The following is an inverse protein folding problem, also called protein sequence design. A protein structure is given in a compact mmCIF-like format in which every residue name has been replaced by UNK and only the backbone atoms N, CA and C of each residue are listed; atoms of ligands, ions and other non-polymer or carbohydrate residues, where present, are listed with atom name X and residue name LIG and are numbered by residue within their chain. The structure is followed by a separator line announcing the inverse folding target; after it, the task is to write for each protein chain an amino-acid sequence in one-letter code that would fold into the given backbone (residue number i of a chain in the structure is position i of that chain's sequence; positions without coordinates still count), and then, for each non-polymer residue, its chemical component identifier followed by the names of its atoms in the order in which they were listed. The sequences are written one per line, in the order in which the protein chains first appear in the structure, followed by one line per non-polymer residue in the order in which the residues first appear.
data_IF_072144325823
#
_entry.id   IF_072144325823
#
_cell.length_a   1.000
_cell.length_b   1.000
_cell.length_c   1.000
_cell.angle_alpha   90.00
_cell.angle_beta   90.00
_cell.angle_gamma   90.00
#
_symmetry.space_group_name_H-M   'P 1'
#
loop_
_entity.id
_entity.type
_entity.pdbx_description
1 polymer ?
#
# COMPACT_ATOMS: atom_id res chain seq x y z
N UNK A 1 -4.81 -17.82 -3.90
CA UNK A 1 -3.82 -17.22 -2.90
C UNK A 1 -2.56 -17.55 -3.58
N UNK A 2 -1.68 -16.95 -3.73
CA UNK A 2 -0.29 -17.00 -4.24
C UNK A 2 0.73 -16.76 -3.56
N UNK A 3 2.04 -17.55 -3.80
CA UNK A 3 2.99 -17.68 -2.93
C UNK A 3 4.18 -17.36 -4.21
N UNK A 4 4.96 -16.30 -3.14
CA UNK A 4 5.94 -15.46 -4.38
C UNK A 4 7.13 -15.71 -2.98
N UNK A 5 8.11 -15.04 -3.97
CA UNK A 5 9.19 -14.75 -3.40
C UNK A 5 9.27 -13.78 -2.08
N UNK A 6 8.65 -12.93 -1.95
CA UNK A 6 8.29 -12.18 -0.69
C UNK A 6 7.43 -12.32 0.04
N UNK A 7 6.07 -13.32 0.02
CA UNK A 7 5.25 -13.55 0.90
C UNK A 7 4.02 -14.66 0.12
N UNK A 8 3.10 -13.95 0.86
CA UNK A 8 2.05 -14.95 0.05
C UNK A 8 0.87 -13.40 -0.41
N UNK A 9 0.39 -13.88 -1.58
CA UNK A 9 -0.77 -12.60 -2.39
C UNK A 9 -1.82 -12.96 -2.29
N UNK A 10 -3.19 -11.82 -1.93
CA UNK A 10 -4.30 -13.10 -1.73
C UNK A 10 -5.26 -11.57 -3.38
N UNK A 11 -6.07 -12.12 -3.83
CA UNK A 11 -6.49 -11.46 -5.10
C UNK A 11 -8.14 -11.28 -4.73
N UNK A 12 -8.46 -11.49 -3.51
CA UNK A 12 -9.65 -10.99 -3.27
C UNK A 12 -10.00 -10.04 -1.69
N UNK A 13 -9.13 -9.47 -1.91
CA UNK A 13 -8.87 -7.87 -1.06
C UNK A 13 -9.93 -6.73 -1.53
N UNK A 14 -9.80 -6.59 -2.99
CA UNK A 14 -10.06 -5.53 -3.84
C UNK A 14 -11.70 -4.42 -3.43
N UNK A 15 -12.37 -5.72 -3.20
CA UNK A 15 -13.99 -4.42 -2.26
C UNK A 15 -13.34 -4.51 -0.92
N UNK A 16 -12.73 -4.55 0.04
CA UNK A 16 -12.54 -4.42 0.92
C UNK A 16 -11.81 -2.97 0.99
N UNK A 17 -10.77 -3.08 -0.12
CA UNK A 17 -9.76 -1.71 -0.02
C UNK A 17 -10.47 -0.68 -0.31
N UNK A 18 -11.19 -0.79 -1.83
CA UNK A 18 -12.21 0.18 -2.05
C UNK A 18 -13.08 0.85 -1.12
N UNK A 19 -13.69 -0.14 -0.08
CA UNK A 19 -14.49 0.33 0.75
C UNK A 19 -14.02 1.12 2.14
N UNK A 20 -12.79 0.48 2.40
CA UNK A 20 -11.50 1.42 3.39
C UNK A 20 -11.25 2.80 2.76
N UNK A 21 -10.83 2.73 1.27
CA UNK A 21 -10.41 4.19 0.91
C UNK A 21 -11.59 5.06 0.82
N UNK A 22 -12.38 4.70 0.13
CA UNK A 22 -13.82 5.60 0.62
C UNK A 22 -14.04 6.04 2.17
N UNK A 23 -14.05 4.83 2.69
CA UNK A 23 -13.82 5.86 4.40
C UNK A 23 -13.02 6.87 4.77
N UNK A 24 -12.29 6.12 4.16
CA UNK A 24 -11.06 7.04 5.00
C UNK A 24 -10.89 8.46 4.31
N UNK A 25 -11.80 8.53 3.23
CA UNK A 25 -11.69 10.01 1.74
C UNK A 25 -10.37 10.03 1.65
N UNK A 26 -9.77 8.95 0.66
CA UNK A 26 -8.74 9.22 0.28
C UNK A 26 -8.31 9.95 -1.14
N UNK A 27 -9.82 10.54 -1.52
CA UNK A 27 -9.61 11.66 -2.41
C UNK A 27 -8.97 12.64 -1.94
N UNK A 28 -8.89 13.09 -0.37
CA UNK A 28 -8.40 14.22 -0.11
C UNK A 28 -6.64 14.53 -0.17
N UNK A 29 -6.41 13.11 -0.63
CA UNK A 29 -4.26 13.38 -1.03
C UNK A 29 -4.29 13.30 -1.88
N UNK A 30 -3.26 13.36 -3.04
CA UNK A 30 -2.59 13.59 -3.87
C UNK A 30 -1.72 12.51 -4.60
N UNK A 31 -0.65 11.90 -3.64
CA UNK A 31 0.00 11.13 -4.02
C UNK A 31 0.25 9.72 -2.95
N UNK A 32 -0.21 8.69 -3.64
CA UNK A 32 -0.58 7.54 -2.83
C UNK A 32 0.52 6.54 -3.26
N UNK A 33 1.38 5.66 -2.59
CA UNK A 33 2.13 4.58 -2.27
C UNK A 33 1.99 3.18 -1.86
N UNK A 34 1.70 2.43 -2.69
CA UNK A 34 1.76 0.72 -1.95
C UNK A 34 3.14 0.48 -1.82
N UNK A 35 3.15 -0.14 -0.38
CA UNK A 35 5.00 -1.06 -0.48
C UNK A 35 4.67 -2.45 -0.25
N UNK A 36 5.40 -2.42 -1.28
CA UNK A 36 5.06 -4.45 -1.64
C UNK A 36 3.33 -4.35 -2.56
N UNK A 37 3.83 -3.91 -3.67
CA UNK A 37 2.59 -3.46 -4.39
C UNK A 37 1.90 -5.08 -5.09
N UNK A 38 2.56 -5.96 -4.89
CA UNK A 38 2.04 -7.24 -5.53
C UNK A 38 2.05 -7.13 -6.80
N UNK A 39 0.57 -7.50 -7.10
CA UNK A 39 -0.25 -7.30 -8.84
C UNK A 39 -0.38 -6.04 -9.19
N UNK A 40 -0.53 -5.37 -8.25
CA UNK A 40 -0.92 -3.79 -8.25
C UNK A 40 -2.58 -3.60 -7.90
N UNK A 41 -3.41 -4.26 -7.54
CA UNK A 41 -4.44 -4.10 -7.65
C UNK A 41 -5.08 -3.04 -6.69
N UNK A 42 -4.08 -2.79 -5.33
CA UNK A 42 -4.08 -1.81 -4.74
C UNK A 42 -3.98 -0.36 -5.36
N UNK A 43 -3.05 -0.36 -5.77
CA UNK A 43 -2.43 0.58 -6.55
C UNK A 43 -3.67 1.41 -7.42
N UNK A 44 -3.98 0.18 -8.55
CA UNK A 44 -5.13 0.44 -9.20
C UNK A 44 -6.66 1.05 -8.77
N UNK A 45 -6.90 0.33 -7.61
CA UNK A 45 -8.12 0.74 -6.98
C UNK A 45 -7.76 2.37 -6.45
N UNK A 46 -6.83 2.79 -5.60
CA UNK A 46 -6.28 4.27 -5.28
C UNK A 46 -6.43 4.74 -6.49
N UNK A 47 -6.07 4.48 -7.40
CA UNK A 47 -5.71 5.49 -8.58
C UNK A 47 -7.14 6.20 -8.72
N UNK A 48 -8.35 5.61 -8.58
CA UNK A 48 -9.52 5.80 -8.68
C UNK A 48 -9.95 6.84 -7.51
N UNK A 49 -8.99 7.34 -5.98
CA UNK A 49 -9.30 8.36 -5.52
C UNK A 49 -8.28 9.38 -5.25
N UNK A 50 -7.05 9.38 -6.02
CA UNK A 50 -6.03 9.85 -5.94
C UNK A 50 -5.72 10.63 -7.10
N UNK A 51 -4.79 12.26 -7.38
CA UNK A 51 -4.25 12.64 -8.37
C UNK A 51 -3.16 11.44 -8.96
N UNK A 52 -2.37 10.63 -8.59
CA UNK A 52 -1.10 9.42 -8.62
C UNK A 52 -0.71 8.60 -7.38
N UNK A 53 -1.32 7.72 -8.11
CA UNK A 53 -1.35 5.93 -7.26
C UNK A 53 0.11 5.74 -7.49
N UNK A 54 0.87 4.99 -6.79
CA UNK A 54 2.05 4.52 -7.45
C UNK A 54 2.68 3.01 -6.26
N UNK A 55 3.11 2.34 -6.76
CA UNK A 55 3.20 0.95 -6.22
C UNK A 55 5.13 0.49 -6.56
N UNK A 56 5.52 0.10 -5.59
CA UNK A 56 7.24 -0.52 -5.18
C UNK A 56 6.65 -1.96 -5.07
N UNK A 57 7.80 -2.50 -5.75
CA UNK A 57 7.57 -4.42 -5.77
C UNK A 57 8.48 -4.96 -6.15
N UNK A 58 9.69 -5.49 -5.43
CA UNK A 58 10.72 -6.46 -5.94
C UNK A 58 10.62 -7.34 -6.75
N UNK A 59 9.61 -8.39 -6.59
CA UNK A 59 9.32 -9.31 -7.23
C UNK A 59 9.19 -9.15 -8.69
N UNK A 60 9.37 -9.24 -9.23
CA UNK A 60 9.67 -8.60 -10.89
C UNK A 60 8.75 -9.42 -11.51
N UNK A 61 8.19 -10.77 -11.57
CA UNK A 61 7.06 -11.19 -12.11
C UNK A 61 5.63 -10.25 -11.53
N UNK A 62 5.65 -10.06 -10.35
CA UNK A 62 4.38 -9.29 -9.66
C UNK A 62 4.48 -8.00 -10.29
N UNK A 63 5.39 -7.32 -11.11
CA UNK A 63 6.09 -6.35 -11.20
C UNK A 63 5.36 -5.99 -12.91
N UNK A 64 5.88 -6.80 -13.33
CA UNK A 64 5.14 -7.47 -14.74
C UNK A 64 3.76 -7.39 -15.00
N UNK A 65 3.26 -8.09 -14.19
CA UNK A 65 1.66 -8.64 -14.08
C UNK A 65 0.64 -7.07 -13.35
N UNK A 66 1.49 -6.36 -12.65
CA UNK A 66 1.13 -5.33 -12.74
C UNK A 66 0.79 -4.37 -13.84
N UNK A 67 1.79 -4.16 -14.26
CA UNK A 67 2.36 -3.42 -15.56
C UNK A 67 1.16 -3.52 -16.88
N UNK A 68 0.80 -5.09 -16.95
CA UNK A 68 -0.32 -5.50 -18.16
C UNK A 68 -1.46 -5.39 -17.31
N UNK A 69 -1.92 -5.48 -16.41
CA UNK A 69 -3.50 -5.21 -15.55
C UNK A 69 -3.50 -3.83 -15.90
N UNK A 70 -2.85 -2.79 -15.73
CA UNK A 70 -2.73 -1.15 -16.04
C UNK A 70 -3.31 -1.05 -17.14
N UNK A 71 -2.44 -1.86 -17.83
CA UNK A 71 -2.51 -1.34 -19.44
C UNK A 71 -4.25 -1.78 -20.00
N UNK A 72 -4.68 -3.01 -19.95
CA UNK A 72 -5.59 -3.61 -19.93
C UNK A 72 -6.80 -2.73 -19.30
N UNK A 73 -6.94 -1.91 -18.13
CA UNK A 73 -7.47 -1.61 -17.86
C UNK A 73 -7.57 -0.05 -18.28
N UNK A 74 -6.66 0.45 -19.09
CA UNK A 74 -6.38 1.76 -19.78
C UNK A 74 -6.41 2.98 -18.35
N UNK A 75 -5.49 2.51 -17.19
CA UNK A 75 -5.08 3.72 -16.37
C UNK A 75 -3.89 4.50 -16.73
N UNK A 76 -3.84 5.55 -16.20
CA UNK A 76 -2.89 6.46 -16.91
C UNK A 76 -2.17 7.29 -15.68
N UNK A 77 -3.05 7.10 -14.25
CA UNK A 77 -2.27 7.53 -12.88
C UNK A 77 -1.65 6.94 -12.10
N UNK A 78 -1.62 5.76 -12.23
CA UNK A 78 -0.63 4.65 -12.06
C UNK A 78 0.94 4.62 -12.51
N UNK A 79 1.73 4.12 -11.61
CA UNK A 79 3.05 4.05 -11.43
C UNK A 79 3.69 2.95 -11.07
N UNK A 80 4.51 2.10 -11.50
CA UNK A 80 5.37 0.73 -10.57
C UNK A 80 6.53 0.83 -11.00
N UNK A 81 7.20 0.63 -10.02
CA UNK A 81 8.85 0.60 -9.70
C UNK A 81 9.08 -0.63 -9.31
N UNK A 82 9.97 -1.38 -9.93
CA UNK A 82 10.47 -2.69 -9.17
C UNK A 82 11.69 -2.32 -8.88
N UNK A 83 11.66 -2.40 -7.52
CA UNK A 83 12.62 -1.70 -6.24
C UNK A 83 12.10 -2.64 -5.34
N UNK A 84 13.37 -2.49 -4.64
CA UNK A 84 12.95 -2.99 -3.01
C UNK A 84 12.48 -1.89 -2.16
N UNK A 85 11.76 -1.44 -1.31
CA UNK A 85 11.29 -0.26 -0.26
C UNK A 85 12.31 -0.04 0.05
N UNK A 86 13.39 -0.58 0.57
CA UNK A 86 14.38 -0.14 1.59
C UNK A 86 15.20 1.32 0.35
N UNK A 87 15.19 0.60 -0.93
CA UNK A 87 15.82 1.58 -2.01
C UNK A 87 15.25 2.89 -2.04
N UNK A 88 14.01 3.00 -1.97
CA UNK A 88 12.80 4.00 -2.34
C UNK A 88 12.85 4.81 -1.38
N UNK A 89 12.71 6.22 -1.64
CA UNK A 89 12.17 7.18 -0.82
C UNK A 89 10.82 7.61 -0.35
N UNK A 90 9.92 7.47 0.83
CA UNK A 90 9.08 7.65 0.64
C UNK A 90 8.45 9.06 1.17
N UNK A 91 9.25 10.17 1.42
CA UNK A 91 8.96 11.94 1.34
C UNK A 91 8.17 11.98 0.41
N UNK A 92 8.07 12.17 -0.74
CA UNK A 92 7.38 12.81 -1.58
C UNK A 92 5.50 11.84 -1.87
N UNK A 93 5.67 11.11 -1.01
CA UNK A 93 3.97 10.51 -1.50
C UNK A 93 2.68 11.17 0.27
N UNK A 94 1.80 11.45 0.01
CA UNK A 94 0.56 11.84 1.37
C UNK A 94 0.57 10.92 1.85
N UNK A 95 0.44 9.54 1.63
CA UNK A 95 -0.18 8.44 1.97
C UNK A 95 0.38 7.33 1.41
N UNK A 96 0.69 6.23 2.50
CA UNK A 96 1.56 5.34 2.47
C UNK A 96 0.28 4.44 2.59
N UNK A 97 0.57 3.25 1.63
CA UNK A 97 -0.43 1.70 2.30
C UNK A 97 0.75 0.80 2.37
N UNK A 98 0.18 -0.08 3.14
CA UNK A 98 1.21 -1.74 3.70
C UNK A 98 0.02 -2.40 4.21
N UNK A 99 0.31 -3.76 3.65
CA UNK A 99 -0.23 -5.07 4.07
C UNK A 99 0.67 -6.06 4.88
N UNK A 100 1.47 -5.90 5.71
CA UNK A 100 2.44 -6.49 5.68
C UNK A 100 2.58 -8.39 5.95
N UNK A 101 3.57 -8.88 5.72
CA UNK A 101 3.46 -10.47 5.69
C UNK A 101 4.32 -11.04 6.98
N UNK A 102 5.34 -9.92 7.46
CA UNK A 102 6.47 -10.01 8.46
C UNK A 102 6.56 -8.77 8.95
N UNK A 103 6.84 -8.26 10.32
CA UNK A 103 7.41 -7.82 11.23
C UNK A 103 8.17 -6.32 10.95
N UNK A 104 7.88 -4.99 11.37
CA UNK A 104 7.95 -4.11 10.67
C UNK A 104 9.64 -4.04 11.11
N UNK A 105 9.92 -4.55 12.62
CA UNK A 105 11.10 -3.99 13.10
C UNK A 105 12.32 -4.35 12.61
N UNK A 106 12.44 -5.00 11.36
CA UNK A 106 13.56 -5.15 10.56
C UNK A 106 13.68 -3.60 9.68
N UNK A 107 13.94 -2.86 10.40
CA UNK A 107 13.79 -2.38 9.66
C UNK A 107 12.77 -0.81 8.52
N UNK A 108 12.19 -1.38 8.38
CA UNK A 108 10.64 -0.37 7.85
C UNK A 108 10.23 0.42 8.79
N UNK A 109 9.95 -0.16 9.93
CA UNK A 109 9.01 1.04 10.76
C UNK A 109 10.50 2.40 11.03
N UNK A 110 11.27 1.97 10.95
CA UNK A 110 12.57 2.97 11.12
C UNK A 110 12.72 3.83 10.00
N UNK A 111 12.88 3.53 8.82
CA UNK A 111 12.43 4.22 7.57
C UNK A 111 10.91 4.74 7.18
N UNK A 112 9.74 4.36 7.58
CA UNK A 112 9.05 5.06 7.87
C UNK A 112 8.42 6.63 8.84
N UNK A 113 9.20 6.09 10.25
CA UNK A 113 9.23 7.44 11.34
C UNK A 113 10.59 8.45 10.57
N UNK A 114 11.50 7.79 9.35
CA UNK A 114 12.59 9.32 9.00
C UNK A 114 11.71 9.74 7.90
N UNK A 115 10.82 9.07 6.95
CA UNK A 115 10.35 9.65 5.59
C UNK A 115 8.87 9.83 5.41
N UNK A 116 8.29 9.27 6.72
CA UNK A 116 6.90 9.40 6.28
C UNK A 116 6.37 10.88 6.91
N UNK A 117 5.62 11.53 5.89
CA UNK A 117 5.29 13.26 6.32
C UNK A 117 3.67 12.91 5.98
N UNK A 118 3.02 12.19 5.56
CA UNK A 118 1.43 12.06 6.13
C UNK A 118 1.16 10.80 6.66
N UNK A 119 0.30 10.19 5.98
CA UNK A 119 -0.32 8.29 6.31
C UNK A 119 0.12 7.73 6.05
N UNK A 120 -0.31 6.79 7.20
CA UNK A 120 -0.13 5.27 7.03
C UNK A 120 -1.39 4.30 7.09
N UNK A 121 -1.61 4.10 6.20
CA UNK A 121 -3.29 3.15 6.11
C UNK A 121 -2.70 1.72 6.49
N UNK A 122 -2.74 1.05 7.23
CA UNK A 122 -2.04 -0.68 7.44
C UNK A 122 -3.35 -1.07 7.76
N UNK A 123 -3.35 -2.63 6.65
CA UNK A 123 -3.94 -3.61 6.43
C UNK A 123 -4.13 -4.90 6.99
N UNK A 124 -4.77 -5.29 8.15
CA UNK A 124 -4.61 -6.53 8.66
C UNK A 124 -4.74 -6.08 10.49
N UNK A 125 -5.01 -7.60 10.71
CA UNK A 125 -4.50 -7.59 12.35
C UNK A 125 -3.01 -7.52 12.61
N UNK A 126 -2.11 -7.73 12.33
CA UNK A 126 -0.59 -8.30 12.20
C UNK A 126 0.02 -7.45 12.11
N UNK A 127 1.18 -7.23 12.87
CA UNK A 127 2.36 -6.50 12.38
C UNK A 127 2.62 -5.13 12.38
N UNK A 128 1.54 -4.80 13.33
CA UNK A 128 1.45 -3.11 13.57
C UNK A 128 3.04 -2.43 13.96
N UNK A 129 3.08 -0.83 13.86
CA UNK A 129 4.11 -0.27 13.55
C UNK A 129 3.72 -0.08 15.80
N UNK A 130 4.84 0.05 15.91
CA UNK A 130 5.32 0.11 17.65
C UNK A 130 4.94 1.66 17.90
N UNK A 131 5.79 2.66 17.44
CA UNK A 131 5.91 4.14 17.47
C UNK A 131 5.48 5.10 16.62
N UNK A 132 4.95 4.65 15.67
CA UNK A 132 4.13 5.88 15.22
C UNK A 132 2.52 5.27 15.71
N UNK A 133 1.91 7.13 16.07
CA UNK A 133 0.58 7.25 16.69
C UNK A 133 -0.52 6.88 15.43
N UNK A 134 -1.38 5.91 16.68
CA UNK A 134 -2.39 5.37 16.16
C UNK A 134 -3.58 6.52 15.70
N UNK A 135 -4.12 6.60 14.75
CA UNK A 135 -5.16 8.08 14.51
C UNK A 135 -6.80 7.19 14.40
N UNK A 136 -7.26 5.99 13.88
CA UNK A 136 -8.17 5.80 13.77
C UNK A 136 -7.80 3.80 13.25
N UNK A 137 -8.97 3.27 13.53
CA UNK A 137 -9.63 1.73 12.99
C UNK A 137 -10.59 1.32 12.92
N UNK A 138 -11.10 0.80 11.87
CA UNK A 138 -12.11 -0.10 11.72
C UNK A 138 -12.24 -1.16 10.90
N UNK A 139 -13.15 -1.85 10.66
CA UNK A 139 -13.40 -3.03 10.35
C UNK A 139 -13.99 -3.31 8.95
N UNK A 140 -13.54 -3.68 7.99
CA UNK A 140 -14.16 -4.12 6.62
C UNK A 140 -14.24 -5.83 6.72
N UNK A 141 -15.66 -6.15 6.45
CA UNK A 141 -15.68 -7.62 6.37
C UNK A 141 -14.41 -8.26 7.41
N UNK A 142 -14.39 -8.01 8.62
CA UNK A 142 -13.77 -8.42 9.33
C UNK A 142 -12.15 -8.44 9.53
N UNK A 143 -11.78 -7.48 8.44
CA UNK A 143 -10.63 -7.19 8.13
C UNK A 143 -10.16 -5.69 9.32
N UNK A 144 -9.02 -5.84 9.87
CA UNK A 144 -8.76 -4.41 10.75
C UNK A 144 -7.85 -3.41 10.21
N UNK A 145 -8.37 -2.31 9.22
CA UNK A 145 -7.99 -1.05 8.68
C UNK A 145 -7.50 -0.18 10.04
N UNK A 146 -6.12 0.49 10.07
CA UNK A 146 -5.59 1.31 10.80
C UNK A 146 -5.23 2.59 10.39
N UNK A 147 -5.28 3.49 10.64
CA UNK A 147 -4.30 4.96 10.49
C UNK A 147 -3.26 5.30 10.93
N UNK A 148 -2.06 5.70 10.87
CA UNK A 148 -1.49 5.48 12.03
C UNK A 148 -0.84 7.29 11.01
N UNK A 149 -0.33 8.01 11.69
CA UNK A 149 0.76 9.45 11.52
C UNK A 149 2.20 9.41 12.20
N UNK A 150 3.01 10.17 11.99
CA UNK A 150 4.48 10.34 12.51
C UNK A 150 4.29 11.35 13.61
#
# INVERSE_FOLDING_TARGET
MWSTSKGFWNASISDEVYTAFKKIGLNQFKNFLDIGSGDGKVVLIASLFCLNAFGIEADKFLHNKANEIKMKCRIFNATFHNIDFFEHNFLKYDVLFLAPDAPLERGLENKLLKEMKGKLIHYGHHFHPRFLRKEDSFLVNGNLITVYSN
#
